data_IF_700299822891
#
_entry.id   IF_700299822891
#
_cell.length_a   1.000
_cell.length_b   1.000
_cell.length_c   1.000
_cell.angle_alpha   90.00
_cell.angle_beta   90.00
_cell.angle_gamma   90.00
#
_symmetry.space_group_name_H-M   'P 1'
#
loop_
_entity.id
_entity.type
_entity.pdbx_description
1 polymer ?
#
# COMPACT_ATOMS: atom_id res chain seq x y z
N UNK A 1 19.62 25.28 3.64
CA UNK A 1 19.85 24.11 3.68
C UNK A 1 18.17 23.70 3.97
N UNK A 2 17.72 23.44 3.16
CA UNK A 2 16.09 22.86 2.75
C UNK A 2 16.11 21.58 2.56
N UNK A 3 17.13 21.07 2.69
CA UNK A 3 17.15 19.44 2.83
C UNK A 3 16.93 18.92 4.24
N UNK A 4 16.89 19.72 5.20
CA UNK A 4 16.11 18.68 6.52
C UNK A 4 14.77 19.63 6.45
N UNK A 5 13.55 19.23 6.55
CA UNK A 5 12.31 19.81 6.59
C UNK A 5 12.06 20.63 7.80
N UNK A 6 11.62 21.80 7.68
CA UNK A 6 10.92 22.70 8.86
C UNK A 6 10.57 21.50 10.30
N UNK A 7 9.61 20.67 10.24
CA UNK A 7 9.09 19.64 11.15
C UNK A 7 10.36 19.05 11.69
N UNK A 8 10.94 18.71 10.97
CA UNK A 8 12.24 17.73 11.38
C UNK A 8 13.14 18.46 12.34
N UNK A 9 13.29 19.78 11.73
CA UNK A 9 14.48 20.76 12.83
C UNK A 9 13.06 20.98 13.98
N UNK A 10 12.25 21.56 14.15
CA UNK A 10 11.61 21.59 15.49
C UNK A 10 11.74 20.37 16.75
N UNK A 11 10.92 18.93 15.45
CA UNK A 11 11.30 18.12 16.86
C UNK A 11 12.83 17.73 17.31
N UNK A 12 13.80 17.91 16.34
CA UNK A 12 15.44 17.87 16.80
C UNK A 12 15.87 19.01 17.69
N UNK A 13 15.03 19.89 17.76
CA UNK A 13 15.37 21.27 18.67
C UNK A 13 14.27 21.58 19.72
N UNK A 14 13.02 22.17 19.88
CA UNK A 14 11.87 22.90 20.37
C UNK A 14 11.58 22.05 20.83
N UNK A 15 10.87 20.92 20.67
CA UNK A 15 9.91 19.99 20.90
C UNK A 15 11.13 18.79 21.37
N UNK A 16 12.11 18.56 21.23
CA UNK A 16 13.02 17.16 21.49
C UNK A 16 12.56 17.04 23.35
N UNK A 17 12.48 17.84 24.32
CA UNK A 17 12.02 17.38 25.45
C UNK A 17 11.05 16.96 26.07
N UNK A 18 9.67 17.34 24.87
CA UNK A 18 8.35 16.94 24.84
C UNK A 18 7.70 15.96 24.12
N UNK A 19 8.08 15.70 23.06
CA UNK A 19 7.89 14.45 22.58
C UNK A 19 8.73 13.48 21.81
N UNK A 20 8.58 11.82 22.34
CA UNK A 20 9.66 10.60 22.01
C UNK A 20 8.93 10.27 20.50
N UNK A 21 10.27 9.21 20.27
CA UNK A 21 9.93 8.61 18.93
C UNK A 21 10.38 7.16 18.87
N UNK A 22 9.47 6.29 19.03
CA UNK A 22 9.02 4.81 19.67
C UNK A 22 8.74 4.33 17.92
N UNK A 23 9.08 2.67 17.84
CA UNK A 23 8.46 1.72 16.81
C UNK A 23 7.37 2.22 16.40
N UNK A 24 6.05 2.73 16.83
CA UNK A 24 4.96 3.19 16.49
C UNK A 24 4.61 4.81 16.37
N UNK A 25 5.78 5.58 16.41
CA UNK A 25 6.09 6.72 15.97
C UNK A 25 5.98 7.68 16.91
N UNK A 26 5.84 8.74 16.46
CA UNK A 26 5.85 10.07 17.65
C UNK A 26 4.95 9.81 19.12
N UNK A 27 5.36 10.39 19.77
CA UNK A 27 4.41 10.29 21.00
C UNK A 27 4.57 11.77 21.82
N UNK A 28 3.73 12.01 23.14
CA UNK A 28 3.96 13.18 23.79
C UNK A 28 4.96 12.66 25.07
N UNK A 29 5.45 12.96 25.49
CA UNK A 29 6.72 12.56 26.40
C UNK A 29 5.99 13.21 28.10
N UNK A 30 6.26 12.38 29.01
CA UNK A 30 5.71 12.13 29.78
C UNK A 30 6.80 12.60 30.67
N UNK A 31 7.27 13.50 31.61
CA UNK A 31 8.09 14.36 32.47
C UNK A 31 7.46 14.51 34.09
N UNK A 32 7.76 14.13 35.11
CA UNK A 32 7.28 14.55 36.48
C UNK A 32 5.94 14.29 36.79
N UNK A 33 5.20 13.54 35.78
CA UNK A 33 3.89 13.05 36.14
C UNK A 33 2.73 14.31 34.91
N UNK A 34 3.70 15.02 34.29
CA UNK A 34 3.27 16.37 33.39
C UNK A 34 3.55 15.98 31.65
N UNK A 35 2.87 16.10 31.00
CA UNK A 35 3.07 16.49 29.65
C UNK A 35 2.01 17.53 28.99
N UNK A 36 3.00 17.80 27.97
CA UNK A 36 2.15 18.68 26.63
C UNK A 36 0.73 18.12 25.86
N UNK A 37 -0.04 18.71 26.36
CA UNK A 37 -1.15 18.42 25.11
C UNK A 37 -1.08 18.42 23.75
N UNK A 38 -0.50 17.55 23.32
CA UNK A 38 -0.52 18.02 21.91
C UNK A 38 -1.82 17.53 20.96
N UNK A 39 -2.07 18.53 20.25
CA UNK A 39 -3.22 18.06 19.53
C UNK A 39 -3.79 16.90 18.90
N UNK A 40 -3.85 16.41 18.70
CA UNK A 40 -4.53 14.64 18.00
C UNK A 40 -4.33 14.96 16.18
N UNK A 41 -4.74 16.08 15.73
CA UNK A 41 -4.57 16.39 14.25
C UNK A 41 -2.56 16.01 13.80
N UNK A 42 -2.34 17.39 15.16
CA UNK A 42 -0.76 17.18 14.99
C UNK A 42 0.06 16.10 14.87
N UNK A 43 -0.42 15.01 15.90
CA UNK A 43 0.73 14.15 16.46
C UNK A 43 0.69 13.35 15.23
N UNK A 44 -0.16 12.83 14.24
CA UNK A 44 -1.35 12.37 13.48
C UNK A 44 -0.10 13.14 12.32
N UNK A 45 0.05 13.91 12.23
CA UNK A 45 0.52 14.56 11.58
C UNK A 45 1.85 14.26 10.75
N UNK A 46 2.47 14.25 11.96
CA UNK A 46 4.03 13.79 12.10
C UNK A 46 3.83 11.85 12.29
N UNK A 47 3.10 11.21 12.38
CA UNK A 47 3.39 10.27 12.04
C UNK A 47 3.40 9.75 10.69
N UNK A 48 2.56 10.37 10.34
CA UNK A 48 2.18 9.61 8.70
C UNK A 48 3.08 10.65 7.50
N UNK A 49 3.75 12.00 8.42
CA UNK A 49 4.88 13.10 7.65
C UNK A 49 6.13 12.30 7.72
N UNK A 50 6.44 11.53 9.00
CA UNK A 50 7.53 10.29 9.24
C UNK A 50 7.57 9.42 8.31
N UNK A 51 6.10 8.48 7.90
CA UNK A 51 6.14 7.35 7.73
C UNK A 51 6.30 8.11 5.41
N UNK A 52 6.07 9.07 5.17
CA UNK A 52 6.72 9.49 4.11
C UNK A 52 7.71 9.70 4.00
N UNK A 53 8.68 10.34 4.64
CA UNK A 53 10.12 10.28 4.56
C UNK A 53 10.86 8.87 4.48
N UNK A 54 10.34 8.30 4.51
CA UNK A 54 10.92 6.95 4.30
C UNK A 54 12.23 7.03 3.17
N UNK A 55 13.23 7.10 3.17
CA UNK A 55 14.19 7.06 2.26
C UNK A 55 14.15 5.64 1.12
N UNK A 56 13.37 5.94 0.00
CA UNK A 56 13.34 5.38 -0.38
C UNK A 56 13.92 4.59 -1.24
N UNK A 57 14.67 3.27 -1.38
CA UNK A 57 15.39 2.58 -2.08
C UNK A 57 15.58 2.61 -3.60
N UNK A 58 16.38 2.60 -4.36
CA UNK A 58 16.40 2.54 -5.70
C UNK A 58 15.29 1.84 -6.41
N UNK A 59 15.63 0.32 -6.10
CA UNK A 59 14.68 0.01 -6.08
C UNK A 59 14.61 -1.68 -5.27
N UNK A 60 13.34 -2.45 -5.13
CA UNK A 60 12.65 -3.05 -4.11
C UNK A 60 12.46 -4.46 -5.07
N UNK A 61 12.59 -5.51 -4.28
CA UNK A 61 12.45 -7.48 -4.93
C UNK A 61 11.42 -7.34 -4.23
N UNK A 62 10.14 -8.28 -4.70
CA UNK A 62 9.23 -8.89 -4.50
C UNK A 62 9.23 -10.53 -4.33
N UNK A 63 9.28 -11.37 -4.15
CA UNK A 63 8.52 -12.81 -4.47
C UNK A 63 7.24 -12.85 -4.29
N UNK A 64 6.97 -13.68 -5.59
CA UNK A 64 5.58 -13.88 -5.70
C UNK A 64 5.55 -15.56 -6.20
N UNK A 65 4.95 -16.05 -5.22
CA UNK A 65 4.63 -17.26 -6.06
C UNK A 65 3.11 -17.26 -6.04
N UNK A 66 2.70 -17.98 -7.31
CA UNK A 66 1.14 -18.32 -7.94
C UNK A 66 1.08 -19.83 -7.49
N UNK A 67 -0.48 -19.50 -7.01
CA UNK A 67 -1.44 -20.69 -6.91
C UNK A 67 -2.55 -20.72 -7.71
N UNK A 68 -3.09 -21.98 -7.79
CA UNK A 68 -3.77 -22.17 -8.87
C UNK A 68 -5.09 -21.18 -8.96
N UNK A 69 -5.74 -20.88 -10.14
CA UNK A 69 -7.03 -20.09 -9.91
C UNK A 69 -7.94 -20.91 -9.62
N UNK A 70 -9.33 -20.12 -8.86
CA UNK A 70 -10.40 -20.55 -8.83
C UNK A 70 -11.46 -20.09 -9.40
N UNK A 71 -12.70 -20.35 -9.50
CA UNK A 71 -13.84 -19.90 -9.54
C UNK A 71 -15.28 -20.76 -9.33
N UNK A 72 -16.17 -20.42 -8.52
CA UNK A 72 -17.42 -20.67 -7.96
C UNK A 72 -17.63 -22.22 -8.66
N UNK A 73 -17.80 -22.97 -8.27
CA UNK A 73 -18.23 -24.52 -8.36
C UNK A 73 -19.15 -24.76 -9.81
N UNK A 74 -20.38 -23.53 -9.49
CA UNK A 74 -21.31 -23.95 -10.48
C UNK A 74 -21.02 -23.30 -11.96
N UNK A 75 -19.43 -22.49 -12.44
CA UNK A 75 -19.41 -21.67 -13.11
C UNK A 75 -19.54 -22.77 -14.68
N UNK A 76 -19.88 -22.70 -16.11
CA UNK A 76 -19.98 -23.78 -16.40
C UNK A 76 -18.40 -24.00 -17.49
N UNK A 77 -17.51 -22.50 -17.51
CA UNK A 77 -15.86 -23.16 -17.54
C UNK A 77 -15.65 -22.32 -16.22
N UNK A 78 -14.28 -23.11 -16.15
CA UNK A 78 -12.72 -22.71 -15.04
C UNK A 78 -12.16 -22.00 -16.18
N UNK A 79 -11.42 -21.20 -15.08
CA UNK A 79 -10.05 -20.27 -15.80
C UNK A 79 -8.87 -21.44 -15.32
N UNK A 80 -8.40 -21.46 -16.68
CA UNK A 80 -7.01 -21.99 -17.33
C UNK A 80 -5.69 -21.65 -16.19
N UNK A 81 -6.07 -20.67 -16.02
CA UNK A 81 -4.65 -19.84 -15.36
C UNK A 81 -4.99 -18.54 -15.76
N UNK A 82 -3.53 -17.81 -14.78
CA UNK A 82 -3.19 -16.27 -14.77
C UNK A 82 -1.94 -15.47 -15.31
N UNK A 83 -1.55 -14.70 -15.85
CA UNK A 83 -0.43 -13.86 -15.92
C UNK A 83 -0.38 -12.64 -14.98
N UNK A 84 0.38 -12.52 -14.34
CA UNK A 84 1.08 -11.15 -13.64
C UNK A 84 2.40 -10.51 -14.48
N UNK A 85 2.12 -9.68 -15.20
CA UNK A 85 3.00 -8.65 -15.75
C UNK A 85 3.58 -7.52 -14.80
N UNK A 86 4.32 -7.27 -14.79
CA UNK A 86 5.53 -6.14 -14.44
C UNK A 86 5.73 -5.24 -15.57
N UNK A 87 5.32 -4.26 -16.33
CA UNK A 87 6.37 -3.48 -16.96
C UNK A 87 7.15 -2.12 -16.17
N UNK A 88 8.21 -2.41 -16.35
CA UNK A 88 9.34 -1.02 -16.40
C UNK A 88 10.17 -0.58 -18.08
N UNK A 89 10.79 0.05 -17.34
CA UNK A 89 11.68 0.88 -19.00
C UNK A 89 12.36 0.39 -19.55
N UNK A 90 12.73 -0.79 -19.14
CA UNK A 90 14.01 -1.70 -20.27
C UNK A 90 13.14 -2.88 -20.41
N UNK A 91 12.53 -3.59 -19.69
CA UNK A 91 11.76 -4.85 -18.96
C UNK A 91 10.62 -5.12 -18.91
N UNK A 92 10.02 -6.17 -19.02
CA UNK A 92 8.74 -6.75 -18.82
C UNK A 92 9.21 -8.05 -18.24
N UNK A 93 8.32 -8.12 -16.87
CA UNK A 93 8.78 -9.20 -15.72
C UNK A 93 7.63 -9.97 -15.69
N UNK A 94 7.17 -12.02 -16.17
CA UNK A 94 5.82 -11.71 -16.06
C UNK A 94 5.81 -13.16 -15.19
N UNK A 95 5.22 -13.40 -14.58
CA UNK A 95 4.92 -14.71 -13.42
C UNK A 95 3.63 -15.32 -14.56
N UNK A 96 3.60 -16.67 -15.19
CA UNK A 96 2.64 -17.59 -15.84
C UNK A 96 2.57 -18.45 -14.66
N UNK A 97 1.14 -18.71 -14.59
CA UNK A 97 0.56 -19.59 -14.28
C UNK A 97 -0.84 -20.39 -14.47
N UNK A 98 -0.42 -21.74 -14.68
CA UNK A 98 -1.51 -22.46 -15.72
C UNK A 98 -1.79 -23.33 -15.04
N UNK A 99 -2.09 -23.39 -13.42
CA UNK A 99 -2.51 -24.33 -12.27
C UNK A 99 -1.44 -25.31 -12.02
N UNK A 100 0.23 -24.68 -11.97
CA UNK A 100 1.18 -25.29 -11.29
C UNK A 100 1.84 -24.28 -10.45
N UNK A 101 2.59 -24.67 -9.43
CA UNK A 101 3.14 -23.50 -8.69
C UNK A 101 4.41 -23.14 -9.27
N UNK A 102 4.38 -21.75 -9.35
CA UNK A 102 5.71 -20.91 -9.93
C UNK A 102 5.72 -20.06 -9.33
N UNK A 103 7.10 -19.50 -9.21
CA UNK A 103 7.35 -18.44 -8.22
C UNK A 103 8.48 -17.35 -9.58
N UNK A 104 8.12 -15.90 -9.37
CA UNK A 104 9.10 -15.56 -10.09
C UNK A 104 9.50 -14.17 -9.25
N UNK A 105 10.66 -13.83 -9.42
CA UNK A 105 11.46 -12.42 -8.31
C UNK A 105 10.84 -11.32 -9.15
N UNK A 106 9.94 -9.97 -8.92
CA UNK A 106 9.67 -8.29 -9.51
C UNK A 106 10.69 -7.67 -8.76
N UNK A 107 11.58 -7.30 -9.67
CA UNK A 107 12.14 -5.97 -9.30
C UNK A 107 11.71 -4.98 -9.63
N UNK A 108 11.04 -4.07 -9.07
CA UNK A 108 10.33 -2.67 -9.10
C UNK A 108 11.17 -1.79 -8.49
N UNK A 109 11.50 -0.74 -9.13
CA UNK A 109 11.87 0.59 -8.99
C UNK A 109 10.71 2.01 -9.47
N UNK A 110 10.35 2.94 -8.51
CA UNK A 110 9.75 3.80 -8.11
C UNK A 110 9.43 5.05 -9.48
N UNK A 111 10.68 4.82 -9.73
CA UNK A 111 11.01 5.67 -10.73
C UNK A 111 11.37 5.30 -12.33
N UNK A 112 11.45 3.82 -12.44
CA UNK A 112 11.99 2.96 -13.91
C UNK A 112 10.80 1.86 -13.71
N UNK A 113 9.36 2.28 -13.15
CA UNK A 113 8.50 1.63 -13.61
C UNK A 113 7.42 1.38 -13.49
N UNK A 114 5.85 1.27 -14.62
CA UNK A 114 4.79 1.40 -14.94
C UNK A 114 3.69 0.22 -14.01
N UNK A 115 2.85 0.34 -15.01
CA UNK A 115 1.80 -0.46 -15.24
C UNK A 115 2.19 -1.79 -15.04
N UNK A 116 1.20 -2.41 -13.90
CA UNK A 116 1.07 -3.66 -13.63
C UNK A 116 -0.25 -4.59 -13.92
N UNK A 117 -0.22 -5.92 -14.67
CA UNK A 117 -1.26 -5.95 -15.23
C UNK A 117 -1.65 -7.79 -15.13
N UNK A 118 -2.57 -7.57 -14.57
CA UNK A 118 -3.15 -9.28 -14.35
C UNK A 118 -4.16 -9.58 -15.07
N UNK A 119 -3.71 -10.86 -15.94
CA UNK A 119 -4.74 -11.40 -17.20
C UNK A 119 -5.07 -13.11 -16.66
N UNK A 120 -6.09 -13.10 -16.64
CA UNK A 120 -6.87 -14.45 -16.24
C UNK A 120 -7.72 -15.21 -17.32
N UNK A 121 -6.99 -16.39 -17.82
CA UNK A 121 -7.25 -17.03 -19.05
C UNK A 121 -8.12 -17.65 -18.33
N UNK A 122 -9.71 -17.77 -19.92
CA UNK A 122 -10.75 -18.95 -19.78
C UNK A 122 -10.51 -19.52 -21.21
N UNK A 123 -11.51 -20.51 -21.99
CA UNK A 123 -11.24 -20.87 -23.41
C UNK A 123 -10.78 -19.81 -24.10
N UNK A 124 -12.06 -19.26 -24.25
CA UNK A 124 -12.93 -18.39 -24.92
C UNK A 124 -13.25 -16.65 -24.29
N UNK A 125 -12.29 -16.54 -23.27
CA UNK A 125 -12.37 -14.99 -22.77
C UNK A 125 -10.94 -14.63 -21.94
N UNK A 126 -10.50 -13.75 -21.87
CA UNK A 126 -9.20 -13.27 -21.53
C UNK A 126 -9.95 -12.03 -20.31
N UNK A 127 -9.94 -11.52 -19.00
CA UNK A 127 -9.83 -11.04 -18.43
C UNK A 127 -8.49 -10.08 -18.05
N UNK A 128 -8.61 -8.84 -18.03
CA UNK A 128 -7.79 -8.30 -17.78
C UNK A 128 -8.01 -6.90 -16.59
N UNK A 129 -7.03 -7.01 -15.71
CA UNK A 129 -6.85 -6.12 -14.72
C UNK A 129 -5.25 -5.34 -14.67
N UNK A 130 -5.54 -3.89 -15.02
CA UNK A 130 -4.57 -3.02 -15.03
C UNK A 130 -4.55 -2.27 -13.65
N UNK A 131 -3.39 -2.02 -13.42
CA UNK A 131 -2.72 -0.94 -12.26
C UNK A 131 -1.76 -0.15 -12.84
N UNK A 132 -2.38 0.74 -12.97
CA UNK A 132 -1.52 1.45 -14.03
C UNK A 132 -0.79 2.58 -13.25
N UNK A 133 0.23 3.70 -13.78
CA UNK A 133 1.39 4.51 -13.33
C UNK A 133 2.27 3.52 -12.67
N UNK A 134 3.34 4.60 -11.92
CA UNK A 134 4.53 4.19 -11.20
C UNK A 134 4.19 3.47 -10.14
N UNK A 135 3.03 3.45 -9.68
CA UNK A 135 2.64 2.73 -8.61
C UNK A 135 1.69 1.63 -8.66
N UNK A 136 1.58 1.18 -9.91
CA UNK A 136 0.84 0.19 -10.28
C UNK A 136 1.00 -1.16 -9.60
N UNK A 137 2.21 -1.51 -9.78
CA UNK A 137 2.67 -2.65 -8.87
C UNK A 137 2.58 -2.41 -6.92
N UNK A 138 2.83 -1.09 -6.50
CA UNK A 138 2.15 -0.97 -5.29
C UNK A 138 0.83 -1.23 -5.31
N UNK A 139 -0.02 -0.75 -6.17
CA UNK A 139 -1.62 -0.72 -5.96
C UNK A 139 -2.17 -2.31 -6.22
N UNK A 140 -1.51 -2.93 -6.79
CA UNK A 140 -1.31 -5.28 -7.32
C UNK A 140 -1.24 -5.39 -5.86
N UNK A 141 -0.11 -5.27 -5.23
CA UNK A 141 0.40 -5.70 -3.73
C UNK A 141 -0.39 -4.92 -2.46
N UNK A 142 -1.35 -3.81 -2.49
CA UNK A 142 -2.12 -3.46 -1.69
C UNK A 142 -3.75 -4.61 -1.61
N UNK A 143 -3.99 -4.47 -2.94
CA UNK A 143 -4.76 -5.43 -3.39
C UNK A 143 -4.75 -6.99 -2.71
N UNK A 144 -3.83 -7.50 -3.28
CA UNK A 144 -3.38 -8.95 -2.66
C UNK A 144 -2.96 -8.86 -1.37
N UNK A 145 -2.78 -7.52 -0.45
CA UNK A 145 -1.87 -7.56 1.29
C UNK A 145 -2.28 -8.76 1.97
N UNK A 146 -3.41 -9.32 1.73
CA UNK A 146 -3.56 -11.05 2.09
C UNK A 146 -3.69 -12.01 1.64
N UNK A 147 -2.39 -12.05 0.65
CA UNK A 147 -2.35 -13.40 0.26
C UNK A 147 -3.30 -13.75 -1.03
N UNK A 148 -4.75 -13.13 -1.16
CA UNK A 148 -5.72 -13.40 -2.23
C UNK A 148 -6.53 -12.23 -2.51
N UNK A 149 -6.94 -12.49 -3.64
CA UNK A 149 -8.16 -11.38 -4.01
C UNK A 149 -9.42 -12.58 -4.90
N UNK A 150 -10.90 -11.39 -4.42
CA UNK A 150 -11.47 -12.58 -5.23
C UNK A 150 -12.16 -11.25 -5.93
N UNK A 151 -12.10 -11.67 -7.27
CA UNK A 151 -12.63 -10.92 -8.50
C UNK A 151 -14.14 -11.37 -9.05
N UNK A 152 -15.64 -10.38 -9.07
CA UNK A 152 -16.34 -10.56 -9.42
C UNK A 152 -16.29 -9.93 -10.73
N UNK A 153 -18.19 -10.25 -11.32
CA UNK A 153 -18.16 -9.35 -13.02
C UNK A 153 -18.08 -8.24 -13.28
N UNK A 154 -18.18 -7.59 -11.90
CA UNK A 154 -18.50 -6.24 -12.06
C UNK A 154 -16.90 -5.70 -12.23
N UNK A 155 -15.85 -6.35 -11.55
CA UNK A 155 -14.63 -5.95 -11.63
C UNK A 155 -13.80 -6.27 -13.02
N UNK A 156 -14.83 -6.85 -14.27
CA UNK A 156 -14.61 -6.77 -15.49
C UNK A 156 -15.70 -6.24 -16.26
N UNK A 157 -15.50 -4.84 -16.49
CA UNK A 157 -16.78 -3.98 -16.95
C UNK A 157 -17.03 -4.69 -18.79
N UNK A 158 -16.04 -4.61 -19.46
CA UNK A 158 -16.01 -5.50 -20.71
C UNK A 158 -16.50 -7.06 -21.28
N UNK A 159 -16.36 -7.67 -19.65
CA UNK A 159 -16.43 -8.91 -19.52
C UNK A 159 -17.68 -9.42 -18.94
N UNK A 160 -18.18 -8.66 -18.58
CA UNK A 160 -19.17 -8.47 -17.20
C UNK A 160 -20.65 -9.45 -17.64
N UNK A 161 -21.54 -9.51 -19.09
CA UNK A 161 -22.18 -9.62 -19.60
C UNK A 161 -21.90 -11.72 -19.96
N UNK A 162 -20.66 -11.65 -20.28
CA UNK A 162 -19.93 -13.08 -20.60
C UNK A 162 -20.18 -13.75 -19.15
N UNK A 163 -19.08 -13.29 -18.24
CA UNK A 163 -19.35 -14.13 -16.79
C UNK A 163 -20.81 -14.35 -16.00
N UNK A 164 -21.29 -13.80 -16.71
CA UNK A 164 -22.91 -13.55 -16.30
C UNK A 164 -23.41 -14.85 -17.21
N UNK A 165 -23.04 -15.00 -18.21
CA UNK A 165 -23.37 -16.05 -19.60
C UNK A 165 -22.97 -17.16 -18.92
N UNK A 166 -21.76 -17.60 -18.26
CA UNK A 166 -20.93 -18.67 -18.13
C UNK A 166 -21.41 -19.21 -16.56
N UNK A 167 -21.82 -18.27 -15.97
CA UNK A 167 -22.40 -18.67 -14.11
C UNK A 167 -21.22 -18.48 -13.47
N UNK A 168 -20.36 -17.53 -14.08
CA UNK A 168 -19.21 -17.09 -12.87
C UNK A 168 -19.48 -15.84 -12.01
N UNK A 169 -20.10 -16.37 -11.09
CA UNK A 169 -20.13 -15.04 -9.90
C UNK A 169 -18.62 -15.15 -9.47
N UNK A 170 -17.44 -15.50 -8.83
CA UNK A 170 -16.46 -14.88 -8.09
C UNK A 170 -15.26 -16.03 -9.07
N UNK A 171 -13.98 -15.16 -8.73
CA UNK A 171 -12.42 -15.52 -9.31
C UNK A 171 -11.72 -15.59 -8.64
N UNK A 172 -11.14 -16.41 -8.10
CA UNK A 172 -9.93 -16.31 -6.71
C UNK A 172 -8.68 -16.44 -7.26
N UNK A 173 -7.85 -15.68 -7.55
CA UNK A 173 -6.40 -15.45 -7.29
C UNK A 173 -5.64 -15.71 -5.98
N UNK A 174 -4.94 -16.45 -6.21
CA UNK A 174 -3.99 -16.51 -4.87
C UNK A 174 -2.57 -16.53 -5.15
N UNK A 175 -1.97 -15.58 -4.32
CA UNK A 175 -0.49 -15.52 -4.47
C UNK A 175 0.16 -15.50 -2.95
N UNK A 176 1.21 -16.40 -2.37
CA UNK A 176 2.03 -16.03 -1.60
C UNK A 176 3.35 -15.18 -1.96
N UNK A 177 3.31 -14.14 -1.35
CA UNK A 177 4.13 -13.00 -1.59
C UNK A 177 5.09 -12.48 -0.25
N UNK A 178 6.01 -12.29 -1.08
CA UNK A 178 7.10 -11.78 0.42
C UNK A 178 8.29 -10.66 -0.22
N UNK A 179 8.44 -9.51 0.87
CA UNK A 179 8.75 -8.23 0.83
C UNK A 179 7.91 -7.33 0.18
N UNK A 180 6.72 -7.70 0.00
CA UNK A 180 5.29 -6.09 -0.90
C UNK A 180 5.40 -5.14 0.00
N UNK A 181 5.72 -5.74 1.75
CA UNK A 181 5.05 -4.06 2.54
C UNK A 181 5.95 -3.09 2.34
N UNK A 182 7.75 -2.85 1.59
CA UNK A 182 7.81 -1.56 1.72
C UNK A 182 7.36 -1.17 0.53
N UNK A 183 7.13 -1.85 -0.36
CA UNK A 183 6.70 -1.41 -1.71
C UNK A 183 5.02 -0.49 -1.43
N UNK A 184 3.70 -1.33 -0.61
CA UNK A 184 2.80 -1.27 -0.51
C UNK A 184 2.81 0.07 0.65
N UNK A 185 3.73 0.67 1.24
CA UNK A 185 3.77 1.81 2.19
C UNK A 185 3.94 2.75 1.02
N UNK A 186 4.94 2.54 -0.36
CA UNK A 186 4.83 3.75 -1.30
C UNK A 186 3.29 4.75 -1.42
N UNK A 187 2.59 4.44 -1.71
CA UNK A 187 0.90 4.44 -1.49
C UNK A 187 0.58 5.39 -0.29
N UNK A 188 1.12 5.70 0.99
CA UNK A 188 1.44 6.46 1.96
C UNK A 188 1.47 8.10 1.69
N UNK A 189 0.61 8.84 0.99
CA UNK A 189 0.99 10.22 1.39
C UNK A 189 1.68 11.19 1.76
N UNK A 190 2.45 11.65 1.59
CA UNK A 190 2.89 12.50 2.82
C UNK A 190 1.44 13.92 3.10
N UNK A 191 1.17 13.94 4.28
CA UNK A 191 0.35 15.30 4.90
C UNK A 191 0.37 16.40 4.00
N UNK A 192 -0.74 16.56 3.09
CA UNK A 192 -0.50 18.04 2.11
C UNK A 192 -1.00 19.54 3.25
N UNK A 193 -1.42 19.00 4.34
CA UNK A 193 -1.75 19.97 5.17
C UNK A 193 -1.03 20.05 6.14
N UNK A 194 -0.60 20.93 6.61
CA UNK A 194 0.08 20.88 7.72
C UNK A 194 -1.16 21.51 8.81
N UNK A 195 -1.28 21.17 10.31
CA UNK A 195 -2.16 21.95 11.21
C UNK A 195 -1.29 22.88 11.73
N UNK A 196 -2.16 24.05 12.13
CA UNK A 196 -1.91 25.05 12.64
C UNK A 196 -1.19 25.03 13.24
N UNK A 197 -1.96 24.06 14.48
CA UNK A 197 -1.88 24.88 15.93
C UNK A 197 -0.74 23.15 16.00
N UNK A 198 -0.44 23.52 17.67
CA UNK A 198 0.30 22.26 17.73
C UNK A 198 0.32 21.49 19.06
N UNK A 199 -0.43 22.34 20.13
CA UNK A 199 -0.88 22.43 21.33
C UNK A 199 -2.27 22.78 21.14
N UNK A 200 -2.93 21.94 22.77
CA UNK A 200 -4.36 23.06 23.15
C UNK A 200 -3.82 23.57 23.79
N UNK A 201 -3.75 25.22 24.05
CA UNK A 201 -3.68 25.79 25.05
C UNK A 201 -4.32 25.53 26.25
N UNK A 202 -3.15 25.14 27.52
CA UNK A 202 -4.09 25.78 28.62
C UNK A 202 -5.22 26.38 29.15
N UNK A 203 -6.65 26.36 29.35
CA UNK A 203 -6.86 27.03 29.66
C UNK A 203 -5.91 27.75 31.50
N UNK A 204 -5.37 28.80 31.29
CA UNK A 204 -5.12 29.39 32.39
C UNK A 204 -5.99 29.03 33.67
N UNK A 205 -5.56 28.17 34.81
CA UNK A 205 -6.57 28.04 35.83
C UNK A 205 -6.08 29.34 36.69
N UNK A 206 -7.11 30.18 37.03
CA UNK A 206 -6.52 31.53 37.69
C UNK A 206 -6.49 30.61 39.16
N UNK A 207 -5.17 31.78 39.35
CA UNK A 207 -4.61 31.08 41.17
C UNK A 207 -5.72 31.25 42.09
N UNK A 208 -5.70 29.64 42.49
CA UNK A 208 -6.66 29.43 43.71
C UNK A 208 -6.14 30.71 44.86
N UNK A 209 -7.00 31.52 44.91
CA UNK A 209 -6.73 32.81 45.63
C UNK A 209 -6.36 32.58 46.85
N UNK A 210 -5.33 32.63 47.69
CA UNK A 210 -4.87 32.75 48.88
C UNK A 210 -5.27 33.44 50.08
#
# INVERSE_FOLDING_TARGET
DEKEGRVWKFLKSTARPFIRQDQFGYTPRVVAGRTIAFRDDWIQFLNTGNQAMFQYQPSYVVQIEAQPVDANADAAVKPLGCTLCLQCSDTRTCLENFNYPQSAAFKWAPDGCGDTTLTIQFPNLTLTRTYSGRFGFSKFLAEFMTGRQEFRAEDFPDATARLRQLGVSWIRVTYRITGGEPVIRMLRRAPTTVPPEIVVCWPLQPAAGM
#
